data_IF_502706806249
#
_entry.id   IF_502706806249
#
_cell.length_a   1.000
_cell.length_b   1.000
_cell.length_c   1.000
_cell.angle_alpha   90.00
_cell.angle_beta   90.00
_cell.angle_gamma   90.00
#
_symmetry.space_group_name_H-M   'P 1'
#
loop_
_entity.id
_entity.type
_entity.pdbx_description
1 polymer ?
#
# COMPACT_ATOMS: atom_id res chain seq x y z
N UNK A 1 22.57 22.09 26.92
CA UNK A 1 21.21 21.86 27.68
C UNK A 1 21.23 21.41 29.07
N UNK A 2 21.10 22.13 30.21
CA UNK A 2 20.80 21.36 31.34
C UNK A 2 20.45 20.13 31.42
N UNK A 3 21.17 19.15 31.80
CA UNK A 3 20.16 17.82 32.23
C UNK A 3 19.39 18.27 33.60
N UNK A 4 18.04 17.68 33.24
CA UNK A 4 17.29 17.63 34.44
C UNK A 4 17.55 17.52 35.96
N UNK A 5 18.11 18.20 36.92
CA UNK A 5 18.90 18.20 37.64
C UNK A 5 17.68 16.69 38.63
N UNK A 6 16.89 16.25 38.92
CA UNK A 6 16.07 15.79 39.62
C UNK A 6 15.42 14.73 38.74
N UNK A 7 15.86 14.71 37.41
CA UNK A 7 15.37 13.67 36.01
C UNK A 7 13.46 14.17 36.12
N UNK A 8 13.04 13.67 35.17
CA UNK A 8 11.32 13.25 35.43
C UNK A 8 10.97 14.15 37.08
N UNK A 9 11.90 13.45 37.66
CA UNK A 9 11.15 13.14 39.46
C UNK A 9 10.99 14.87 39.79
N UNK A 10 11.92 15.62 39.50
CA UNK A 10 12.00 16.86 39.98
C UNK A 10 10.68 17.40 38.94
N UNK A 11 9.63 17.27 38.13
CA UNK A 11 8.60 17.65 37.88
C UNK A 11 7.14 17.11 38.68
N UNK A 12 7.03 16.38 39.21
CA UNK A 12 6.66 15.44 39.43
C UNK A 12 5.47 16.65 40.75
N UNK A 13 4.40 16.62 40.41
CA UNK A 13 3.26 17.54 40.60
C UNK A 13 3.76 19.26 40.71
N UNK A 14 4.12 19.45 40.06
CA UNK A 14 4.88 20.95 39.62
C UNK A 14 3.95 21.52 38.53
N UNK A 15 3.15 22.15 38.26
CA UNK A 15 2.37 23.08 36.93
C UNK A 15 3.99 23.37 35.70
N UNK A 16 5.14 22.41 35.58
CA UNK A 16 6.02 23.03 35.07
C UNK A 16 6.15 22.15 33.55
N UNK A 17 5.81 23.06 32.22
CA UNK A 17 6.32 22.43 31.00
C UNK A 17 7.70 22.03 31.62
N UNK A 18 7.65 20.86 30.49
CA UNK A 18 9.75 20.12 30.51
C UNK A 18 10.07 21.09 29.54
N UNK A 19 10.92 21.12 29.56
CA UNK A 19 11.77 21.82 28.21
C UNK A 19 11.86 21.43 27.31
N UNK A 20 11.34 21.74 25.96
CA UNK A 20 10.97 21.35 24.97
C UNK A 20 12.09 22.11 24.35
N UNK A 21 12.63 21.20 23.05
CA UNK A 21 13.34 21.85 21.79
C UNK A 21 12.89 21.11 20.67
N UNK A 22 12.54 22.76 19.73
CA UNK A 22 11.82 22.59 18.59
C UNK A 22 13.38 22.40 17.21
N UNK A 23 13.30 21.26 17.57
CA UNK A 23 14.50 20.72 16.12
C UNK A 23 14.32 21.03 15.33
N UNK A 24 12.80 20.29 14.88
CA UNK A 24 12.38 20.82 13.49
C UNK A 24 10.59 21.28 13.71
N UNK A 25 10.34 22.53 13.64
CA UNK A 25 9.05 23.09 13.76
C UNK A 25 8.58 22.98 12.22
N UNK A 26 8.28 22.29 11.19
CA UNK A 26 7.89 22.64 10.04
C UNK A 26 7.66 21.38 8.99
N UNK A 27 6.27 20.80 8.71
CA UNK A 27 5.91 19.84 7.90
C UNK A 27 6.80 19.77 6.30
N UNK A 28 7.81 19.83 6.79
CA UNK A 28 9.00 19.94 5.41
C UNK A 28 9.25 18.69 4.74
N UNK A 29 9.51 17.55 5.71
CA UNK A 29 10.05 16.01 5.52
C UNK A 29 9.58 15.33 7.03
N UNK A 30 10.03 13.93 6.55
CA UNK A 30 9.44 12.91 7.53
C UNK A 30 11.40 12.88 8.25
N UNK A 31 11.19 12.78 9.62
CA UNK A 31 12.22 12.61 11.01
C UNK A 31 11.72 11.68 11.48
N UNK A 32 12.71 10.20 11.72
CA UNK A 32 12.90 9.28 12.43
C UNK A 32 13.84 9.06 12.89
N UNK A 33 13.97 9.40 14.30
CA UNK A 33 15.11 9.40 15.55
C UNK A 33 15.49 7.55 15.18
N UNK A 34 16.84 7.26 14.93
CA UNK A 34 17.43 6.04 14.89
C UNK A 34 18.43 5.50 16.30
N UNK A 35 19.39 6.87 16.46
CA UNK A 35 20.16 6.42 17.39
C UNK A 35 20.45 7.77 17.92
N UNK A 36 20.65 8.17 19.57
CA UNK A 36 21.95 9.21 20.11
C UNK A 36 22.65 8.89 20.51
N UNK A 37 23.92 9.50 20.57
CA UNK A 37 24.89 9.61 21.39
C UNK A 37 24.56 10.97 22.17
N UNK A 38 24.28 11.30 23.46
CA UNK A 38 24.06 12.17 24.41
C UNK A 38 23.07 13.51 23.24
N UNK A 39 23.53 14.36 22.95
CA UNK A 39 23.01 15.56 22.12
C UNK A 39 23.28 15.05 20.49
N UNK A 40 24.10 14.15 20.18
CA UNK A 40 24.32 13.84 18.77
C UNK A 40 23.33 12.96 18.32
N UNK A 41 21.83 13.29 17.88
CA UNK A 41 21.58 12.37 17.08
C UNK A 41 21.57 12.05 15.59
N UNK A 42 21.22 11.01 15.22
CA UNK A 42 21.09 10.22 14.15
C UNK A 42 19.65 10.08 13.35
N UNK A 43 19.16 10.53 12.09
CA UNK A 43 17.71 10.28 11.71
C UNK A 43 17.46 9.94 10.42
N UNK A 44 16.83 8.92 10.37
CA UNK A 44 16.66 8.53 8.96
C UNK A 44 15.15 10.05 8.00
N UNK A 45 15.67 10.65 7.38
CA UNK A 45 14.68 11.83 6.69
C UNK A 45 14.69 11.62 5.08
N UNK A 46 13.81 12.14 4.47
CA UNK A 46 13.65 11.96 2.90
C UNK A 46 13.48 14.12 2.68
N UNK A 47 13.95 14.76 3.72
CA UNK A 47 14.44 15.96 3.38
C UNK A 47 15.61 16.00 2.11
N UNK A 48 15.46 16.73 1.37
CA UNK A 48 16.00 16.93 -0.12
C UNK A 48 16.65 14.86 -0.72
N UNK A 49 15.61 14.26 -0.46
CA UNK A 49 15.85 12.65 -0.53
C UNK A 49 14.81 11.94 -0.45
N UNK A 50 14.36 11.67 -2.00
CA UNK A 50 13.13 11.29 -1.90
C UNK A 50 12.74 9.75 -1.86
N UNK A 51 14.18 9.42 -2.04
CA UNK A 51 14.78 7.60 -1.02
C UNK A 51 14.73 7.46 0.10
N UNK A 52 15.02 8.60 0.94
CA UNK A 52 15.59 8.88 2.32
C UNK A 52 17.00 8.19 2.58
N UNK A 53 17.69 8.60 3.42
CA UNK A 53 19.09 9.06 3.57
C UNK A 53 19.03 9.02 5.46
N UNK A 54 20.16 8.74 5.73
CA UNK A 54 20.40 8.87 7.27
C UNK A 54 21.35 10.24 7.58
N UNK A 55 21.11 11.39 8.40
CA UNK A 55 21.91 12.42 8.62
C UNK A 55 21.49 12.32 10.51
N UNK A 56 23.11 12.90 10.87
CA UNK A 56 23.11 13.24 11.71
C UNK A 56 23.28 14.91 12.34
N UNK A 57 23.01 15.01 13.52
CA UNK A 57 22.95 17.10 14.39
C UNK A 57 23.07 16.84 15.45
N UNK A 58 23.83 17.28 15.70
CA UNK A 58 23.92 18.03 17.26
C UNK A 58 23.22 18.85 17.96
N UNK A 59 22.51 18.73 18.94
CA UNK A 59 21.12 19.16 19.60
C UNK A 59 22.17 20.37 19.75
N UNK A 60 23.53 20.55 20.61
CA UNK A 60 24.15 22.32 20.32
C UNK A 60 23.98 22.62 19.27
N UNK A 61 24.48 22.02 17.99
CA UNK A 61 24.42 23.07 16.80
C UNK A 61 23.29 22.43 15.93
N UNK A 62 22.38 22.74 16.14
CA UNK A 62 21.07 22.42 15.29
C UNK A 62 20.52 22.38 13.70
N UNK A 63 21.69 24.03 13.62
CA UNK A 63 21.76 24.05 11.96
C UNK A 63 22.86 23.51 10.83
N UNK A 64 23.41 22.31 11.79
CA UNK A 64 24.70 21.54 11.39
C UNK A 64 24.03 19.96 11.09
N UNK A 65 23.83 19.98 9.88
CA UNK A 65 23.40 18.71 9.40
C UNK A 65 24.22 17.53 8.49
N UNK A 66 24.84 16.36 8.91
CA UNK A 66 25.52 15.81 7.86
C UNK A 66 25.31 14.53 7.62
N UNK A 67 24.96 14.42 6.26
CA UNK A 67 25.08 12.49 5.83
C UNK A 67 25.98 11.82 6.11
N UNK A 68 25.32 10.50 6.88
CA UNK A 68 26.14 9.20 7.20
C UNK A 68 25.69 8.16 6.23
N UNK A 69 24.64 8.38 5.79
CA UNK A 69 24.28 7.42 4.51
C UNK A 69 23.62 8.20 3.59
N UNK A 70 24.24 9.11 2.56
CA UNK A 70 23.70 9.59 1.65
C UNK A 70 22.07 8.86 0.34
N UNK A 71 21.44 9.60 0.32
CA UNK A 71 20.35 8.84 -0.21
C UNK A 71 21.10 8.23 -1.49
N UNK A 72 20.16 6.76 -1.88
CA UNK A 72 20.87 5.92 -3.36
C UNK A 72 20.02 6.40 -4.02
N UNK A 73 20.55 6.17 -5.50
CA UNK A 73 19.83 6.28 -6.94
C UNK A 73 19.18 5.71 -6.91
N UNK A 74 18.91 4.90 -6.36
CA UNK A 74 18.08 3.69 -7.31
C UNK A 74 16.90 3.11 -5.75
N UNK A 75 17.29 2.99 -4.53
CA UNK A 75 16.85 1.99 -3.63
C UNK A 75 16.51 2.81 -2.57
N UNK A 76 15.35 2.14 -2.13
CA UNK A 76 14.87 3.01 -0.68
C UNK A 76 15.34 2.61 0.31
N UNK A 77 15.40 3.85 1.27
CA UNK A 77 15.78 3.41 2.56
C UNK A 77 14.39 3.11 3.60
N UNK A 78 14.10 2.05 3.58
CA UNK A 78 12.77 1.79 4.08
C UNK A 78 13.06 2.15 5.08
N UNK A 79 13.71 1.39 6.19
CA UNK A 79 14.48 1.70 8.00
C UNK A 79 15.61 1.49 8.72
N UNK A 80 16.02 2.02 9.28
CA UNK A 80 17.67 2.04 9.93
C UNK A 80 17.04 1.24 11.33
N UNK A 81 17.87 0.45 12.17
CA UNK A 81 17.64 -0.07 13.80
C UNK A 81 19.02 -0.20 14.30
N UNK A 82 19.73 0.76 15.27
CA UNK A 82 20.45 0.89 15.69
C UNK A 82 20.86 -0.62 16.74
N UNK A 83 21.76 -1.27 16.35
CA UNK A 83 22.22 -2.66 17.37
C UNK A 83 23.68 -2.89 17.74
N UNK A 84 23.40 -3.99 18.58
CA UNK A 84 25.09 -3.81 18.92
C UNK A 84 25.87 -2.86 19.39
N UNK A 85 25.73 -1.81 19.81
CA UNK A 85 26.22 -0.75 20.46
C UNK A 85 26.36 0.01 19.34
N UNK A 86 27.26 0.05 18.72
CA UNK A 86 28.02 0.78 17.16
C UNK A 86 27.58 0.51 16.11
N UNK A 87 27.18 -0.64 16.06
CA UNK A 87 25.95 -0.79 14.21
C UNK A 87 24.72 -0.44 14.38
N UNK A 88 24.23 -0.58 12.83
CA UNK A 88 23.06 -0.32 12.91
C UNK A 88 22.49 -1.62 11.55
N UNK A 89 21.69 -2.01 11.78
CA UNK A 89 20.79 -2.67 10.47
C UNK A 89 20.08 -1.99 9.50
N UNK A 90 20.55 -1.27 8.35
CA UNK A 90 19.47 -0.77 7.51
C UNK A 90 19.20 -1.71 6.21
N UNK A 91 17.39 -1.52 6.59
CA UNK A 91 16.65 -2.07 5.05
C UNK A 91 16.45 -1.49 3.87
N UNK A 92 16.60 -1.61 2.59
CA UNK A 92 16.55 -0.91 1.60
C UNK A 92 15.39 -2.02 1.05
N UNK A 93 14.76 -1.48 0.13
CA UNK A 93 13.82 -1.71 -1.04
C UNK A 93 14.35 -1.17 -2.18
N UNK A 94 15.22 -2.68 -2.51
CA UNK A 94 15.52 -2.86 -4.21
C UNK A 94 14.32 -3.49 -4.89
N UNK A 95 14.06 -2.77 -6.21
CA UNK A 95 13.30 -3.19 -7.11
C UNK A 95 12.04 -4.44 -6.68
N UNK A 96 11.47 -3.23 -5.40
CA UNK A 96 10.56 -4.46 -4.90
C UNK A 96 11.25 -5.73 -3.58
N UNK A 97 12.45 -5.66 -3.20
CA UNK A 97 12.83 -6.63 -3.13
C UNK A 97 13.60 -5.72 -1.48
N UNK A 98 13.70 -6.63 -0.67
CA UNK A 98 14.29 -6.18 0.29
C UNK A 98 15.78 -6.69 0.42
N UNK A 99 16.43 -5.76 0.92
CA UNK A 99 17.77 -5.51 1.07
C UNK A 99 18.40 -4.83 2.66
N UNK A 100 18.91 -6.29 3.26
CA UNK A 100 19.48 -5.70 4.39
C UNK A 100 20.68 -5.93 4.51
N UNK A 101 21.10 -4.70 5.32
CA UNK A 101 22.59 -4.43 5.50
C UNK A 101 23.14 -4.40 6.87
N UNK A 102 24.11 -4.83 7.39
CA UNK A 102 24.42 -3.94 8.49
C UNK A 102 25.81 -3.33 8.37
N UNK A 103 25.73 -2.09 9.07
CA UNK A 103 26.42 -1.25 8.60
C UNK A 103 26.46 -0.33 10.00
N UNK A 104 28.30 -0.04 10.06
CA UNK A 104 28.51 0.94 11.48
C UNK A 104 28.22 2.32 11.58
N UNK A 105 27.39 2.26 12.80
CA UNK A 105 26.38 3.40 12.74
C UNK A 105 26.94 4.57 12.89
N UNK A 106 28.39 4.94 13.42
CA UNK A 106 29.04 6.20 13.18
C UNK A 106 29.30 6.68 12.07
N UNK A 107 29.85 5.95 11.15
CA UNK A 107 30.43 6.26 9.55
C UNK A 107 29.63 6.24 9.01
N UNK A 108 28.81 5.20 8.88
CA UNK A 108 27.57 5.07 7.79
C UNK A 108 28.23 3.70 7.16
N UNK A 109 29.36 2.81 7.20
CA UNK A 109 30.08 1.98 6.35
C UNK A 109 29.10 1.07 6.41
N UNK A 110 29.77 0.27 4.92
CA UNK A 110 29.03 -1.05 4.68
C UNK A 110 30.34 -2.33 5.29
N UNK A 111 29.59 -2.81 6.60
CA UNK A 111 30.47 -3.71 7.08
C UNK A 111 29.33 -5.26 6.12
N UNK A 112 28.13 -5.78 6.11
CA UNK A 112 27.67 -6.83 5.64
C UNK A 112 26.37 -7.01 5.34
N UNK A 113 26.37 -7.60 4.45
CA UNK A 113 24.89 -7.99 3.55
C UNK A 113 24.33 -9.62 4.04
N UNK A 114 23.01 -9.39 4.87
CA UNK A 114 22.52 -10.77 4.40
C UNK A 114 21.75 -11.28 3.51
N UNK A 115 21.82 -12.33 3.32
CA UNK A 115 21.46 -12.91 2.49
C UNK A 115 19.98 -13.31 2.94
N UNK A 116 18.77 -12.64 1.86
CA UNK A 116 17.59 -12.53 1.50
C UNK A 116 16.94 -13.33 0.31
N UNK A 117 16.08 -14.11 0.24
CA UNK A 117 15.03 -14.50 -0.98
C UNK A 117 14.13 -13.45 -1.20
N UNK A 118 13.25 -13.11 -1.67
CA UNK A 118 12.61 -12.37 -2.10
C UNK A 118 11.57 -12.54 -1.50
N UNK A 119 10.90 -11.76 -0.65
CA UNK A 119 10.03 -12.15 0.31
C UNK A 119 9.56 -10.35 1.12
N UNK A 120 9.07 -10.19 2.21
CA UNK A 120 8.62 -8.93 3.03
C UNK A 120 9.56 -9.12 4.48
N UNK A 121 9.72 -8.42 4.46
CA UNK A 121 10.71 -7.82 6.01
C UNK A 121 9.77 -7.12 6.36
N UNK A 122 9.13 -7.82 7.85
CA UNK A 122 8.11 -7.07 8.75
C UNK A 122 8.52 -6.00 9.75
N UNK A 123 9.11 -6.93 10.16
CA UNK A 123 9.93 -6.19 11.52
C UNK A 123 11.49 -6.52 12.12
N UNK A 124 12.04 -5.69 12.48
CA UNK A 124 13.29 -6.09 12.69
C UNK A 124 13.16 -5.66 14.76
N UNK A 125 13.42 -6.63 15.14
CA UNK A 125 13.09 -6.27 16.73
C UNK A 125 14.45 -6.42 17.65
N UNK A 126 15.70 -5.05 17.83
CA UNK A 126 16.15 -5.66 18.86
C UNK A 126 16.28 -3.70 19.59
N UNK A 127 17.04 -3.74 20.18
CA UNK A 127 17.50 -2.43 21.62
C UNK A 127 18.74 -2.22 20.46
N UNK A 128 19.46 -0.79 20.80
CA UNK A 128 21.33 -0.71 20.43
C UNK A 128 21.98 -1.93 21.54
N UNK A 129 21.47 -1.97 22.68
CA UNK A 129 22.65 -2.60 23.70
C UNK A 129 22.56 -3.98 23.24
N UNK A 130 21.53 -4.52 22.27
CA UNK A 130 21.32 -5.81 22.39
C UNK A 130 22.07 -6.12 21.53
N UNK A 131 23.18 -7.63 21.31
CA UNK A 131 24.06 -8.50 20.49
C UNK A 131 23.16 -9.03 19.82
N UNK A 132 22.22 -9.16 19.77
CA UNK A 132 21.26 -10.14 18.93
C UNK A 132 19.85 -9.42 18.61
N UNK A 133 19.57 -9.76 16.95
CA UNK A 133 18.31 -9.39 16.87
C UNK A 133 17.45 -10.15 15.88
N UNK A 134 16.34 -9.70 15.92
CA UNK A 134 15.19 -10.65 15.08
C UNK A 134 14.96 -9.95 13.49
N UNK A 135 14.72 -10.95 13.12
CA UNK A 135 13.93 -10.73 11.62
C UNK A 135 13.02 -11.38 11.39
N UNK A 136 11.75 -10.62 11.40
CA UNK A 136 10.51 -11.48 10.94
C UNK A 136 10.38 -11.17 9.11
N UNK A 137 10.31 -12.87 8.33
CA UNK A 137 10.76 -12.75 7.37
C UNK A 137 9.56 -13.50 7.11
N UNK A 138 8.93 -13.38 5.37
CA UNK A 138 8.29 -13.74 4.89
C UNK A 138 7.79 -14.56 3.56
N UNK A 139 7.68 -15.65 3.10
CA UNK A 139 7.62 -15.64 1.24
C UNK A 139 6.75 -16.19 0.87
N UNK A 140 6.56 -16.35 -0.66
CA UNK A 140 5.76 -17.06 -1.00
C UNK A 140 6.73 -18.61 -1.32
N UNK A 141 8.08 -18.21 -0.92
CA UNK A 141 8.76 -19.58 -1.87
C UNK A 141 8.27 -20.91 -1.02
N UNK A 142 7.80 -21.75 -1.85
CA UNK A 142 7.66 -23.17 -1.67
C UNK A 142 8.06 -23.87 -2.34
N UNK A 143 8.60 -25.51 -2.43
CA UNK A 143 8.74 -26.09 -3.54
C UNK A 143 8.11 -26.00 -5.29
N UNK A 144 6.94 -26.32 -4.89
CA UNK A 144 5.93 -26.17 -5.84
C UNK A 144 5.38 -25.07 -6.59
N UNK A 145 5.95 -24.09 -6.13
CA UNK A 145 5.79 -22.19 -6.59
C UNK A 145 6.76 -21.61 -7.46
N UNK A 146 6.64 -21.19 -7.69
CA UNK A 146 7.29 -20.30 -8.67
C UNK A 146 6.83 -18.57 -8.34
N UNK A 147 7.58 -17.95 -7.93
CA UNK A 147 7.60 -16.04 -7.48
C UNK A 147 8.64 -15.33 -8.85
N UNK A 148 8.22 -14.64 -9.95
CA UNK A 148 8.39 -13.93 -11.05
C UNK A 148 8.35 -12.87 -10.81
N UNK A 149 8.94 -12.19 -10.77
CA UNK A 149 9.02 -10.79 -11.05
C UNK A 149 9.07 -10.12 -12.22
N UNK A 150 8.25 -9.27 -13.25
CA UNK A 150 7.87 -9.07 -14.25
C UNK A 150 8.16 -7.03 -14.03
N UNK A 151 8.25 -6.78 -15.26
CA UNK A 151 8.27 -5.19 -15.34
C UNK A 151 6.99 -4.67 -16.74
N UNK A 152 5.87 -4.23 -16.38
CA UNK A 152 4.89 -4.53 -17.63
C UNK A 152 5.16 -2.72 -17.49
N UNK A 153 4.93 -2.25 -18.74
CA UNK A 153 4.56 -0.41 -19.27
C UNK A 153 3.24 -0.57 -19.05
N UNK A 154 2.84 0.69 -18.57
CA UNK A 154 1.73 2.04 -18.44
C UNK A 154 1.25 2.33 -19.59
N UNK A 155 0.11 2.81 -19.79
CA UNK A 155 0.08 3.53 -20.73
C UNK A 155 0.87 4.93 -20.82
N UNK A 156 1.22 5.36 -20.15
CA UNK A 156 2.25 6.18 -20.33
C UNK A 156 3.67 5.72 -20.86
N UNK A 157 3.80 4.53 -21.01
CA UNK A 157 5.09 4.26 -21.37
C UNK A 157 6.00 3.73 -19.80
N UNK A 158 5.72 4.31 -18.26
CA UNK A 158 6.19 3.92 -16.76
C UNK A 158 6.36 2.67 -16.61
N UNK A 159 7.52 1.70 -16.30
CA UNK A 159 7.89 0.06 -16.17
C UNK A 159 7.20 -0.04 -14.54
N UNK A 160 6.00 -0.73 -14.62
CA UNK A 160 5.87 -1.07 -13.35
C UNK A 160 5.63 -2.48 -12.90
N UNK A 161 6.70 -2.68 -11.47
CA UNK A 161 6.99 -4.07 -11.20
C UNK A 161 5.78 -4.65 -11.23
N UNK A 162 5.81 -6.32 -11.26
CA UNK A 162 4.57 -6.69 -10.66
C UNK A 162 5.22 -8.25 -10.60
N UNK A 163 4.58 -8.85 -9.02
CA UNK A 163 4.87 -10.56 -8.89
C UNK A 163 3.88 -11.30 -9.66
N UNK A 164 4.19 -12.12 -9.89
CA UNK A 164 3.59 -13.75 -10.41
C UNK A 164 3.75 -14.80 -9.52
N UNK A 165 2.70 -15.12 -8.83
CA UNK A 165 2.85 -16.53 -8.05
C UNK A 165 1.99 -17.56 -8.72
N UNK A 166 2.29 -18.65 -8.74
CA UNK A 166 1.93 -19.54 -9.68
C UNK A 166 2.74 -20.96 -9.43
N UNK A 167 1.77 -22.25 -9.70
CA UNK A 167 2.49 -23.59 -10.00
C UNK A 167 4.11 -23.51 -10.94
N UNK A 168 4.68 -24.40 -10.60
CA UNK A 168 5.71 -24.67 -11.70
C UNK A 168 5.24 -25.55 -12.75
N UNK A 169 6.26 -25.02 -13.69
CA UNK A 169 6.29 -25.95 -15.41
C UNK A 169 4.18 -25.90 -15.92
N UNK A 170 3.96 -25.06 -15.84
CA UNK A 170 2.32 -24.65 -16.32
C UNK A 170 2.07 -24.06 -17.60
N UNK A 171 1.34 -24.62 -18.51
CA UNK A 171 1.18 -23.89 -19.79
C UNK A 171 0.63 -22.37 -19.42
N UNK A 172 0.90 -21.31 -20.64
CA UNK A 172 0.30 -20.54 -20.24
C UNK A 172 -0.51 -20.05 -21.58
N UNK A 173 -1.68 -20.83 -21.00
CA UNK A 173 -2.66 -20.80 -22.78
C UNK A 173 -3.91 -20.30 -22.33
N UNK A 174 -4.01 -19.34 -20.89
CA UNK A 174 -4.96 -18.37 -20.34
C UNK A 174 -6.37 -19.37 -19.89
N UNK A 175 -6.08 -20.46 -19.67
CA UNK A 175 -7.13 -20.95 -18.96
C UNK A 175 -7.28 -20.96 -17.24
N UNK A 176 -6.03 -20.42 -16.79
CA UNK A 176 -5.84 -20.17 -15.04
C UNK A 176 -6.69 -19.41 -14.67
N UNK A 177 -7.28 -19.60 -13.64
CA UNK A 177 -7.79 -18.10 -12.78
C UNK A 177 -6.86 -17.26 -12.04
N UNK A 178 -7.02 -16.29 -11.66
CA UNK A 178 -5.65 -15.40 -11.85
C UNK A 178 -6.54 -14.15 -11.05
N UNK A 179 -5.58 -14.05 -9.34
CA UNK A 179 -6.16 -13.08 -8.13
C UNK A 179 -4.95 -11.48 -8.77
N UNK A 180 -5.27 -10.70 -8.86
CA UNK A 180 -4.62 -9.73 -9.28
C UNK A 180 -4.95 -8.26 -7.78
N UNK A 181 -3.58 -8.42 -7.34
CA UNK A 181 -3.90 -7.50 -5.83
C UNK A 181 -3.36 -6.01 -6.30
N UNK A 182 -4.08 -5.41 -5.63
CA UNK A 182 -3.60 -3.87 -5.85
C UNK A 182 -3.87 -2.95 -4.86
N UNK A 183 -2.64 -1.75 -4.34
CA UNK A 183 -2.74 -1.01 -3.52
C UNK A 183 -3.15 0.83 -3.94
N UNK A 184 -1.58 1.16 -4.37
CA UNK A 184 -1.64 2.64 -4.81
C UNK A 184 -2.04 3.89 -4.41
N UNK A 185 -1.08 4.14 -3.59
CA UNK A 185 -1.53 5.11 -2.21
C UNK A 185 -0.79 5.46 -0.64
N UNK A 186 -0.01 6.73 -0.03
CA UNK A 186 0.22 6.90 0.99
C UNK A 186 0.88 6.15 1.35
N UNK A 187 2.09 6.28 0.00
CA UNK A 187 3.44 5.66 0.41
C UNK A 187 3.76 4.34 0.60
N UNK A 188 2.37 3.32 0.59
CA UNK A 188 3.21 2.48 0.98
C UNK A 188 3.02 0.64 -0.15
N UNK A 189 4.28 0.53 0.38
CA UNK A 189 5.08 -0.50 -0.55
C UNK A 189 4.52 -1.65 -0.16
N UNK A 190 3.82 -2.57 -1.16
CA UNK A 190 2.91 -3.84 -1.94
C UNK A 190 4.33 -5.10 -1.91
N UNK A 191 4.92 -5.54 -1.16
CA UNK A 191 5.36 -6.65 -1.11
C UNK A 191 5.17 -7.87 -0.72
N UNK A 192 5.70 -9.17 -1.99
CA UNK A 192 5.14 -10.54 -1.92
C UNK A 192 5.37 -11.66 -0.37
N UNK A 193 4.09 -11.46 -0.23
CA UNK A 193 4.04 -12.38 1.69
C UNK A 193 3.08 -13.54 1.60
N UNK A 194 3.59 -14.49 2.55
CA UNK A 194 2.57 -15.12 2.52
C UNK A 194 1.04 -15.53 3.32
N UNK A 195 0.86 -16.13 1.93
CA UNK A 195 -0.98 -16.11 3.04
C UNK A 195 -1.21 -17.72 2.23
N UNK A 196 -2.00 -18.11 3.68
CA UNK A 196 -2.77 -19.51 3.36
C UNK A 196 -3.48 -19.66 2.51
N UNK A 197 -4.43 -18.23 2.29
CA UNK A 197 -5.97 -18.54 1.28
C UNK A 197 -5.06 -18.30 0.02
N UNK A 198 -4.41 -17.60 -0.16
CA UNK A 198 -4.08 -17.76 -1.76
C UNK A 198 -2.68 -18.96 -2.31
N UNK A 199 -2.01 -19.52 -1.24
CA UNK A 199 -1.51 -20.82 -1.21
C UNK A 199 -2.46 -22.38 -1.66
N UNK A 200 -4.05 -21.99 -1.00
CA UNK A 200 -4.82 -23.07 -0.94
C UNK A 200 -5.68 -22.63 -2.65
N UNK A 201 -5.63 -21.34 -2.57
CA UNK A 201 -6.10 -21.28 -4.45
C UNK A 201 -5.32 -21.63 -5.23
N UNK A 202 -3.86 -21.43 -5.29
CA UNK A 202 -2.86 -21.88 -5.37
C UNK A 202 -2.65 -23.16 -6.35
N UNK A 203 -2.53 -24.27 -5.34
CA UNK A 203 -2.75 -25.57 -5.24
C UNK A 203 -4.20 -25.90 -5.49
N UNK A 204 -4.43 -25.58 -4.84
CA UNK A 204 -6.13 -26.35 -5.52
C UNK A 204 -7.01 -26.34 -6.53
N UNK A 205 -6.64 -24.87 -7.08
CA UNK A 205 -7.45 -24.32 -8.07
C UNK A 205 -6.59 -23.99 -9.14
N UNK A 206 -5.24 -24.01 -9.24
CA UNK A 206 -4.18 -23.59 -10.19
C UNK A 206 -3.94 -21.99 -10.28
N UNK A 207 -4.61 -21.23 -9.15
CA UNK A 207 -5.03 -19.88 -9.32
C UNK A 207 -3.51 -19.09 -9.57
N UNK A 208 -3.14 -18.15 -10.34
CA UNK A 208 -2.30 -17.16 -9.92
C UNK A 208 -2.54 -16.32 -9.44
N UNK A 209 -1.55 -15.87 -8.14
CA UNK A 209 -1.57 -14.92 -7.82
C UNK A 209 -0.47 -13.43 -8.03
N UNK A 210 -1.05 -12.69 -8.17
CA UNK A 210 -0.26 -11.42 -8.55
C UNK A 210 -0.49 -10.20 -7.76
N UNK A 211 0.61 -9.19 -7.67
CA UNK A 211 0.83 -8.30 -6.89
C UNK A 211 1.50 -6.93 -7.86
N UNK A 212 0.77 -6.57 -8.03
CA UNK A 212 0.90 -5.01 -9.01
C UNK A 212 1.48 -3.83 -8.29
N UNK A 213 2.62 -3.42 -8.34
CA UNK A 213 3.28 -2.38 -7.35
C UNK A 213 2.93 -1.02 -8.23
N UNK A 214 2.01 -0.54 -8.42
CA UNK A 214 0.97 0.58 -8.69
C UNK A 214 1.83 1.83 -7.72
N UNK A 215 2.04 3.01 -9.12
CA UNK A 215 2.13 4.46 -8.31
C UNK A 215 1.11 4.58 -7.55
N UNK A 216 1.87 5.59 -6.61
CA UNK A 216 0.97 6.01 -5.43
C UNK A 216 1.57 5.15 -4.29
N UNK A 217 2.48 3.96 -4.21
CA UNK A 217 2.87 2.92 -3.26
C UNK A 217 4.46 4.31 -2.91
N UNK A 218 5.04 3.41 -2.24
CA UNK A 218 6.46 3.76 -1.38
C UNK A 218 7.64 3.08 -2.52
N UNK A 219 7.22 1.91 -3.32
CA UNK A 219 8.63 1.06 -3.89
C UNK A 219 9.57 1.77 -4.54
N UNK A 220 9.49 3.05 -4.79
CA UNK A 220 10.73 3.76 -5.76
C UNK A 220 10.40 4.91 -5.18
N UNK A 221 10.57 5.38 -3.47
CA UNK A 221 10.37 6.79 -3.30
C UNK A 221 9.29 7.61 -2.97
N UNK A 222 9.50 8.57 -2.71
CA UNK A 222 8.47 9.71 -2.50
C UNK A 222 7.99 10.32 -4.12
N UNK A 223 8.82 10.36 -5.00
CA UNK A 223 8.17 10.12 -6.43
C UNK A 223 7.57 9.21 -6.89
N UNK A 224 7.29 7.85 -6.77
CA UNK A 224 6.93 7.12 -7.16
C UNK A 224 5.60 7.13 -6.58
N UNK A 225 5.23 7.79 -5.20
CA UNK A 225 3.71 7.73 -4.62
C UNK A 225 3.51 9.18 -4.77
N UNK A 226 4.01 10.38 -5.30
CA UNK A 226 3.49 11.58 -6.40
C UNK A 226 3.09 11.36 -7.44
N UNK A 227 3.50 10.30 -7.66
CA UNK A 227 3.68 9.99 -9.47
C UNK A 227 2.14 9.22 -9.69
N UNK A 228 1.24 8.68 -8.56
CA UNK A 228 0.23 8.27 -8.80
C UNK A 228 -0.85 9.12 -7.24
N UNK A 229 -0.57 10.11 -6.58
CA UNK A 229 -1.82 10.86 -5.40
C UNK A 229 -1.72 12.13 -6.48
N UNK A 230 -2.94 12.75 -5.76
CA UNK A 230 -3.87 14.39 -6.21
C UNK A 230 -4.20 13.97 -7.63
N UNK A 231 -3.69 15.08 -8.52
CA UNK A 231 -4.20 15.40 -9.80
C UNK A 231 -3.83 14.12 -10.56
N UNK A 232 -2.59 13.19 -9.89
CA UNK A 232 -1.97 12.56 -10.77
C UNK A 232 -2.48 10.59 -10.14
N UNK A 233 -3.83 10.58 -9.39
CA UNK A 233 -3.93 9.51 -8.79
C UNK A 233 -5.11 8.68 -10.02
N UNK A 234 -4.85 9.38 -11.31
CA UNK A 234 -5.39 8.24 -12.02
C UNK A 234 -4.56 7.42 -13.01
N UNK A 235 -3.12 7.42 -12.86
CA UNK A 235 -2.03 7.10 -12.95
C UNK A 235 -2.06 5.40 -12.23
N UNK A 236 -2.68 5.46 -11.02
CA UNK A 236 -2.71 4.13 -10.41
C UNK A 236 -3.35 3.19 -11.07
N UNK A 237 -4.70 3.83 -11.42
CA UNK A 237 -5.59 2.77 -11.60
C UNK A 237 -5.65 2.46 -13.20
N UNK A 238 -4.39 3.80 -14.00
CA UNK A 238 -4.10 3.27 -15.47
C UNK A 238 -2.74 1.92 -15.44
N UNK A 239 -1.98 1.83 -14.26
CA UNK A 239 -0.80 1.00 -14.00
C UNK A 239 -1.84 -0.63 -14.03
N UNK A 240 -2.81 -0.56 -13.25
CA UNK A 240 -3.37 -1.70 -12.67
C UNK A 240 -3.96 -2.17 -13.75
N UNK A 241 -4.65 -1.10 -14.70
CA UNK A 241 -5.21 -1.95 -16.00
C UNK A 241 -4.22 -2.48 -16.59
N UNK A 242 -3.27 -1.56 -16.81
CA UNK A 242 -2.23 -2.38 -17.74
C UNK A 242 -1.67 -3.77 -17.22
N UNK A 243 -1.19 -3.88 -15.80
CA UNK A 243 -1.08 -5.14 -15.46
C UNK A 243 -2.19 -6.41 -15.72
N UNK A 244 -3.32 -5.62 -15.57
CA UNK A 244 -4.44 -6.96 -16.14
C UNK A 244 -4.17 -6.88 -17.15
N UNK A 245 -3.84 -6.07 -18.29
CA UNK A 245 -3.55 -6.28 -19.87
C UNK A 245 -2.45 -7.29 -20.00
N UNK A 246 -1.63 -7.11 -19.00
CA UNK A 246 -0.06 -8.04 -19.59
C UNK A 246 -0.54 -9.42 -19.08
N UNK A 247 -1.31 -9.62 -18.11
CA UNK A 247 -1.73 -11.33 -17.81
C UNK A 247 -2.41 -11.50 -18.78
N UNK A 248 -3.22 -11.03 -19.27
CA UNK A 248 -3.99 -11.28 -20.24
C UNK A 248 -3.31 -11.48 -21.35
N UNK A 249 -2.36 -11.13 -21.95
CA UNK A 249 -2.23 -10.94 -23.41
C UNK A 249 -0.63 -12.31 -23.21
N UNK A 250 -0.01 -12.16 -21.84
CA UNK A 250 1.02 -13.51 -21.65
C UNK A 250 0.29 -14.68 -21.48
N UNK A 251 -1.04 -14.73 -21.65
CA UNK A 251 -1.35 -16.64 -21.60
C UNK A 251 -1.63 -16.49 -20.06
N UNK A 252 -1.64 -15.88 -19.02
CA UNK A 252 -1.44 -16.70 -17.76
C UNK A 252 -3.07 -16.89 -17.51
N UNK A 253 -4.10 -15.88 -18.01
CA UNK A 253 -5.30 -15.52 -17.66
C UNK A 253 -6.37 -15.34 -19.33
N UNK A 254 -8.01 -15.19 -18.77
CA UNK A 254 -8.28 -14.23 -19.63
C UNK A 254 -9.39 -13.74 -19.00
N UNK A 255 -10.02 -12.46 -19.69
CA UNK A 255 -10.99 -11.39 -18.63
C UNK A 255 -12.05 -12.16 -17.99
N UNK A 256 -12.40 -13.39 -18.23
CA UNK A 256 -13.45 -13.76 -17.39
C UNK A 256 -13.10 -15.07 -15.83
N UNK A 257 -11.58 -15.12 -15.89
CA UNK A 257 -11.07 -15.92 -15.45
C UNK A 257 -10.27 -14.72 -14.11
N UNK A 258 -10.07 -13.34 -14.40
CA UNK A 258 -9.25 -12.27 -13.72
C UNK A 258 -10.36 -11.70 -12.66
N UNK A 259 -9.78 -11.90 -11.45
CA UNK A 259 -10.44 -11.59 -10.79
C UNK A 259 -9.23 -10.22 -9.82
N UNK A 260 -9.59 -9.11 -9.05
CA UNK A 260 -9.30 -8.25 -9.17
C UNK A 260 -9.65 -7.94 -7.28
N UNK A 261 -8.84 -7.80 -6.54
CA UNK A 261 -9.18 -7.37 -5.00
C UNK A 261 -8.09 -6.13 -4.12
N UNK A 262 -8.61 -5.15 -3.39
CA UNK A 262 -8.32 -4.26 -2.75
C UNK A 262 -8.94 -3.88 -1.73
N UNK A 263 -7.93 -3.33 -1.04
CA UNK A 263 -8.61 -3.15 0.38
C UNK A 263 -8.91 -1.40 1.10
N UNK A 264 -9.04 -0.79 1.40
CA UNK A 264 -9.35 0.53 2.24
C UNK A 264 -8.69 1.31 0.38
N UNK A 265 -7.87 2.04 0.43
CA UNK A 265 -7.32 2.55 -0.77
C UNK A 265 -7.31 1.64 -2.07
N UNK A 266 -6.87 0.42 -1.77
CA UNK A 266 -7.07 -0.69 -2.78
C UNK A 266 -8.32 -0.81 -3.46
N UNK A 267 -9.35 -0.89 -2.02
CA UNK A 267 -11.28 -0.87 -2.51
C UNK A 267 -11.35 0.40 -3.53
N UNK A 268 -10.94 1.33 -3.26
CA UNK A 268 -11.02 2.61 -4.51
C UNK A 268 -10.34 2.08 -5.77
N UNK A 269 -9.34 1.68 -5.89
CA UNK A 269 -8.74 1.02 -6.81
C UNK A 269 -9.67 0.12 -7.38
N UNK A 270 -10.20 -0.99 -6.76
CA UNK A 270 -10.96 -2.06 -7.91
C UNK A 270 -12.30 -1.12 -7.92
N UNK A 271 -12.71 -0.64 -7.08
CA UNK A 271 -14.19 0.32 -7.53
C UNK A 271 -14.12 1.75 -9.34
N UNK A 272 -12.72 2.00 -9.51
CA UNK A 272 -12.58 2.93 -10.53
C UNK A 272 -12.30 1.65 -11.49
N UNK A 273 -11.08 0.83 -11.21
CA UNK A 273 -11.38 0.16 -12.31
C UNK A 273 -12.29 -0.68 -12.96
N UNK A 274 -13.21 -1.40 -12.51
CA UNK A 274 -14.56 -1.99 -12.44
C UNK A 274 -15.18 -0.99 -13.39
N UNK A 275 -15.37 0.66 -12.55
CA UNK A 275 -16.23 1.45 -13.91
C UNK A 275 -15.42 1.96 -15.10
N UNK A 276 -13.79 2.04 -14.89
CA UNK A 276 -13.56 2.61 -16.23
C UNK A 276 -13.39 1.12 -17.20
N UNK A 277 -13.20 -0.05 -17.26
CA UNK A 277 -12.79 -1.27 -17.70
C UNK A 277 -13.43 -2.35 -17.33
N UNK A 278 -14.75 -2.35 -17.61
CA UNK A 278 -15.38 -3.79 -16.95
C UNK A 278 -15.13 -4.99 -17.69
N UNK A 279 -14.66 -4.36 -19.18
CA UNK A 279 -14.49 -5.73 -19.48
C UNK A 279 -13.54 -7.21 -19.24
N UNK A 280 -12.67 -6.40 -18.41
CA UNK A 280 -11.08 -7.12 -18.47
C UNK A 280 -11.08 -7.72 -17.50
N UNK A 281 -12.77 -7.50 -16.76
CA UNK A 281 -12.76 -8.80 -15.11
C UNK A 281 -13.88 -9.68 -14.53
N UNK A 282 -13.66 -10.89 -14.47
CA UNK A 282 -14.34 -11.68 -14.15
C UNK A 282 -15.18 -11.74 -12.67
N UNK A 283 -14.17 -11.27 -12.10
CA UNK A 283 -14.93 -10.43 -10.78
C UNK A 283 -13.88 -9.87 -9.85
N UNK A 284 -14.37 -9.31 -9.29
CA UNK A 284 -14.25 -7.88 -8.20
C UNK A 284 -14.64 -7.58 -6.68
N UNK A 285 -13.58 -7.77 -6.01
CA UNK A 285 -13.51 -8.20 -3.94
C UNK A 285 -12.68 -6.56 -3.63
N UNK A 286 -13.76 -5.67 -3.33
CA UNK A 286 -13.18 -4.24 -3.03
C UNK A 286 -13.90 -4.57 -1.68
N UNK A 287 -12.65 -4.54 -0.62
CA UNK A 287 -12.97 -4.67 0.68
C UNK A 287 -12.47 -3.14 1.84
N UNK A 288 -13.52 -2.66 2.35
CA UNK A 288 -13.57 -1.87 2.92
C UNK A 288 -13.05 -0.30 2.30
N UNK A 289 -13.50 -0.39 1.45
CA UNK A 289 -13.03 0.72 0.15
C UNK A 289 -13.61 2.68 0.42
N UNK A 290 -12.89 3.14 -0.34
CA UNK A 290 -12.72 4.67 0.05
C UNK A 290 -14.28 5.11 -1.38
N UNK A 291 -15.70 5.00 -1.76
CA UNK A 291 -15.85 5.09 -2.62
C UNK A 291 -17.06 6.17 -3.12
N UNK A 292 -16.71 7.18 -2.40
CA UNK A 292 -17.28 8.28 -2.43
C UNK A 292 -16.29 9.32 -1.86
N UNK A 293 -15.55 9.99 -3.61
CA UNK A 293 -14.39 10.87 -3.02
C UNK A 293 -14.53 12.22 -2.86
N UNK A 294 -15.87 12.42 -2.96
CA UNK A 294 -16.04 13.91 -2.78
C UNK A 294 -17.09 13.84 -1.20
N UNK A 295 -17.43 13.11 -0.37
CA UNK A 295 -17.72 13.47 0.92
C UNK A 295 -16.56 12.66 1.83
N UNK A 296 -15.71 11.62 1.41
CA UNK A 296 -14.97 11.36 2.82
C UNK A 296 -14.31 11.78 3.49
N UNK A 297 -13.69 12.95 3.04
CA UNK A 297 -13.30 14.07 4.14
C UNK A 297 -14.18 14.35 5.71
N UNK A 298 -15.42 14.05 5.26
CA UNK A 298 -16.54 14.66 6.38
C UNK A 298 -16.38 13.65 7.35
N UNK A 299 -16.08 12.53 7.17
CA UNK A 299 -16.51 11.39 8.36
C UNK A 299 -14.85 10.71 8.95
N UNK A 300 -15.13 10.39 10.62
CA UNK A 300 -14.13 10.05 11.07
C UNK A 300 -12.99 10.79 10.97
N UNK A 301 -11.72 9.54 10.48
CA UNK A 301 -10.26 9.94 10.17
C UNK A 301 -9.94 10.53 8.86
N UNK A 302 -10.90 10.41 8.05
CA UNK A 302 -11.23 10.63 6.53
C UNK A 302 -10.18 12.15 6.54
N UNK A 303 -10.69 13.01 6.70
CA UNK A 303 -10.02 14.17 6.66
C UNK A 303 -8.47 13.84 6.03
N UNK A 304 -7.77 13.23 6.95
CA UNK A 304 -6.12 12.74 6.85
C UNK A 304 -5.67 12.64 5.99
N UNK A 305 -6.80 12.19 4.86
CA UNK A 305 -6.20 10.82 3.40
C UNK A 305 -6.33 12.72 2.49
N UNK A 306 -6.72 13.89 2.71
CA UNK A 306 -6.57 15.06 1.46
C UNK A 306 -5.66 15.13 1.10
N UNK A 307 -4.57 15.00 1.97
CA UNK A 307 -3.04 14.67 1.37
C UNK A 307 -2.95 14.03 -0.03
N UNK A 308 -3.47 12.83 0.09
CA UNK A 308 -3.43 11.90 -1.07
C UNK A 308 -4.62 12.19 -2.04
N UNK A 309 -5.79 12.54 -1.72
CA UNK A 309 -6.70 12.28 -2.57
C UNK A 309 -7.39 13.65 -2.79
N UNK A 310 -6.93 14.64 -2.11
CA UNK A 310 -7.10 16.41 -2.37
C UNK A 310 -9.34 16.47 -1.77
N UNK A 311 -9.11 17.51 -1.92
CA UNK A 311 -10.37 17.68 -1.04
C UNK A 311 -11.47 18.25 -1.83
N UNK A 312 -12.63 17.93 -2.06
CA UNK A 312 -13.83 18.63 -3.14
C UNK A 312 -14.34 19.77 -2.61
N UNK A 313 -13.74 20.42 -1.65
CA UNK A 313 -14.24 21.53 -1.00
C UNK A 313 -13.31 22.53 -1.64
N UNK A 314 -12.72 22.38 -2.67
CA UNK A 314 -11.67 23.07 -3.62
C UNK A 314 -12.38 22.90 -4.95
N UNK A 315 -12.55 24.16 -5.95
CA UNK A 315 -13.29 23.36 -7.11
C UNK A 315 -11.87 22.67 -7.75
N UNK A 316 -11.02 22.89 -8.05
CA UNK A 316 -9.62 22.42 -8.89
C UNK A 316 -9.20 20.68 -8.48
N UNK A 317 -9.55 20.19 -7.04
CA UNK A 317 -9.52 19.33 -6.78
C UNK A 317 -10.50 18.61 -6.73
N UNK A 318 -11.70 18.87 -6.87
CA UNK A 318 -13.12 18.85 -7.28
C UNK A 318 -12.79 17.63 -8.25
N UNK A 319 -12.93 18.40 -9.78
CA UNK A 319 -12.42 18.58 -11.20
C UNK A 319 -11.66 17.57 -11.16
N UNK A 320 -10.77 16.38 -10.50
CA UNK A 320 -9.95 15.49 -10.90
C UNK A 320 -10.77 14.21 -10.03
N UNK A 321 -11.57 14.25 -8.53
CA UNK A 321 -12.20 13.59 -7.81
C UNK A 321 -13.39 13.06 -8.49
N UNK A 322 -14.14 13.97 -8.90
CA UNK A 322 -15.58 13.20 -9.84
C UNK A 322 -15.06 12.24 -10.78
N UNK A 323 -14.05 12.72 -11.52
CA UNK A 323 -13.60 11.48 -12.76
C UNK A 323 -13.27 10.32 -12.90
N UNK A 324 -13.15 10.09 -11.15
CA UNK A 324 -13.00 8.71 -10.72
C UNK A 324 -13.46 8.43 -9.71
N UNK A 325 -14.13 8.76 -8.64
CA UNK A 325 -14.95 8.75 -7.47
C UNK A 325 -16.23 7.23 -8.09
N UNK A 326 -15.97 6.33 -7.05
CA UNK A 326 -16.34 4.71 -7.28
C UNK A 326 -18.14 5.49 -7.67
N UNK A 327 -18.21 5.82 -6.75
CA UNK A 327 -19.70 6.25 -6.80
C UNK A 327 -20.26 7.09 -7.41
N UNK A 328 -19.69 7.68 -8.21
CA UNK A 328 -20.11 8.68 -9.18
C UNK A 328 -19.96 8.48 -10.64
N UNK A 329 -19.57 7.58 -11.10
CA UNK A 329 -19.04 6.59 -12.13
C UNK A 329 -19.46 5.54 -12.45
N UNK A 330 -20.54 4.69 -11.56
CA UNK A 330 -21.40 3.85 -12.18
C UNK A 330 -22.06 3.96 -13.46
N UNK A 331 -21.82 3.48 -15.18
CA UNK A 331 -22.25 3.84 -16.08
C UNK A 331 -22.62 2.06 -16.79
N UNK A 332 -23.65 2.03 -16.97
CA UNK A 332 -23.79 0.88 -17.73
C UNK A 332 -22.80 0.72 -19.20
N UNK A 333 -21.97 -0.53 -19.42
CA UNK A 333 -21.11 -0.57 -19.71
C UNK A 333 -21.96 -0.85 -21.30
N UNK A 334 -22.80 -1.62 -21.48
CA UNK A 334 -23.67 -2.45 -22.89
C UNK A 334 -24.29 -0.64 -23.32
N UNK A 335 -24.84 0.34 -22.84
CA UNK A 335 -25.27 1.58 -23.65
C UNK A 335 -24.00 2.52 -24.02
N UNK A 336 -22.65 2.05 -23.74
CA UNK A 336 -21.41 3.18 -24.18
C UNK A 336 -20.29 2.46 -25.47
N UNK A 337 -19.66 2.92 -25.49
CA UNK A 337 -18.34 2.53 -26.82
C UNK A 337 -17.33 1.74 -26.02
N UNK A 338 -17.65 1.22 -24.91
CA UNK A 338 -17.12 0.34 -24.02
C UNK A 338 -17.29 -1.11 -24.29
N UNK A 339 -16.56 -2.12 -24.68
CA UNK A 339 -16.99 -3.74 -25.39
C UNK A 339 -17.12 -4.12 -25.00
N UNK A 340 -17.84 -3.95 -23.54
CA UNK A 340 -18.54 -5.12 -22.10
C UNK A 340 -19.68 -5.04 -22.18
N UNK A 341 -20.32 -5.96 -21.94
CA UNK A 341 -21.81 -6.45 -22.51
C UNK A 341 -22.28 -6.63 -20.60
N UNK A 342 -21.34 -6.45 -19.43
CA UNK A 342 -22.04 -6.29 -17.80
C UNK A 342 -20.54 -5.95 -17.19
N UNK A 343 -20.94 -5.54 -15.74
CA UNK A 343 -19.74 -5.89 -15.16
C UNK A 343 -19.68 -6.76 -14.55
N UNK A 344 -18.50 -6.87 -13.94
CA UNK A 344 -17.65 -8.19 -13.13
C UNK A 344 -18.56 -8.84 -12.37
N UNK A 345 -19.01 -10.22 -11.60
CA UNK A 345 -19.34 -10.91 -10.37
C UNK A 345 -18.42 -9.59 -9.23
N UNK A 346 -19.08 -8.99 -9.06
CA UNK A 346 -18.67 -8.27 -7.46
C UNK A 346 -19.14 -8.28 -5.84
N UNK A 347 -18.55 -7.92 -5.41
CA UNK A 347 -18.71 -8.04 -3.82
C UNK A 347 -18.07 -7.34 -2.92
N UNK A 348 -18.80 -6.21 -2.29
CA UNK A 348 -18.29 -4.81 -1.31
C UNK A 348 -18.54 -5.81 -0.12
N UNK A 349 -17.11 -5.85 0.53
CA UNK A 349 -16.71 -6.62 2.30
C UNK A 349 -16.57 -5.08 3.12
N UNK A 350 -17.51 -4.87 3.85
CA UNK A 350 -17.45 -3.90 4.63
C UNK A 350 -17.77 -4.83 6.01
N UNK A 351 -17.98 -4.13 7.36
CA UNK A 351 -18.22 -4.26 8.69
C UNK A 351 -18.47 -2.96 9.16
N UNK A 352 -19.94 -3.14 9.89
CA UNK A 352 -21.03 -2.31 10.50
C UNK A 352 -20.46 -1.59 11.49
N UNK A 353 -18.75 -1.73 11.94
CA UNK A 353 -18.16 -0.78 12.81
C UNK A 353 -17.08 -0.39 12.37
N UNK A 354 -16.83 -0.39 11.38
CA UNK A 354 -15.59 -0.13 10.14
C UNK A 354 -15.45 1.86 10.76
N UNK A 355 -15.38 2.14 11.27
CA UNK A 355 -14.35 3.67 12.09
C UNK A 355 -13.34 4.18 11.70
N UNK A 356 -13.00 3.61 10.73
CA UNK A 356 -11.55 3.80 9.91
C UNK A 356 -12.10 4.76 8.53
N UNK A 357 -12.56 3.50 7.65
CA UNK A 357 -13.65 3.67 6.29
C UNK A 357 -14.80 3.39 6.93
N UNK A 358 -15.53 4.36 6.89
CA UNK A 358 -16.89 4.11 7.21
C UNK A 358 -17.61 3.62 6.10
N UNK A 359 -18.66 2.57 6.93
CA UNK A 359 -19.29 1.60 5.63
C UNK A 359 -20.26 1.84 4.69
N UNK A 360 -20.65 3.33 4.87
CA UNK A 360 -21.45 4.05 3.95
C UNK A 360 -20.74 4.04 2.56
N UNK A 361 -19.78 3.83 2.40
CA UNK A 361 -19.33 4.20 1.25
C UNK A 361 -19.31 2.67 0.59
N UNK A 362 -19.39 1.68 0.91
CA UNK A 362 -19.13 0.73 0.01
C UNK A 362 -21.28 0.21 0.17
N UNK A 363 -21.56 0.69 1.54
CA UNK A 363 -23.39 0.73 0.80
C UNK A 363 -24.11 1.80 -0.31
N UNK A 364 -23.52 2.89 -0.41
CA UNK A 364 -24.19 3.79 -1.43
C UNK A 364 -23.38 3.42 -2.48
N UNK A 365 -22.19 2.59 -2.85
CA UNK A 365 -21.99 1.99 -3.74
C UNK A 365 -22.68 1.35 -4.45
N UNK A 366 -23.05 -0.04 -3.43
CA UNK A 366 -24.19 -1.15 -3.27
C UNK A 366 -25.14 -0.81 -4.21
N UNK A 367 -25.60 0.20 -3.23
CA UNK A 367 -27.41 0.52 -3.74
C UNK A 367 -27.09 1.27 -5.40
N UNK A 368 -26.02 2.40 -5.90
CA UNK A 368 -26.12 2.85 -6.70
C UNK A 368 -25.67 1.68 -7.76
N UNK A 369 -24.62 0.44 -7.75
CA UNK A 369 -24.72 -0.01 -8.86
C UNK A 369 -25.51 -1.31 -9.16
N UNK A 370 -26.51 -1.66 -7.85
CA UNK A 370 -27.94 -2.56 -7.97
C UNK A 370 -29.28 -1.59 -8.76
N UNK A 371 -29.20 0.22 -8.21
CA UNK A 371 -29.95 0.49 -9.40
C UNK A 371 -29.75 0.72 -10.40
N UNK A 372 -28.40 1.51 -11.13
CA UNK A 372 -28.17 1.70 -12.29
C UNK A 372 -27.96 0.27 -13.04
N UNK A 373 -27.59 -0.75 -12.27
CA UNK A 373 -26.98 -1.80 -13.66
C UNK A 373 -28.37 -3.05 -13.39
N UNK A 374 -29.00 -2.63 -12.60
CA UNK A 374 -30.13 -4.16 -12.27
C UNK A 374 -31.05 -3.34 -11.99
N UNK A 375 -32.01 -2.50 -11.42
CA UNK A 375 -33.42 -2.65 -10.53
C UNK A 375 -33.55 -1.33 -11.48
N UNK A 376 -33.26 -0.86 -11.90
CA UNK A 376 -33.50 0.49 -13.18
C UNK A 376 -34.38 0.32 -14.23
N UNK A 377 -34.06 -1.19 -14.65
CA UNK A 377 -34.32 -1.97 -15.89
C UNK A 377 -35.26 -3.04 -15.42
N UNK A 378 -36.35 -3.58 -16.58
CA UNK A 378 -37.08 -4.64 -15.90
C UNK A 378 -35.93 -5.76 -16.99
N UNK A 379 -35.49 -5.69 -17.45
CA UNK A 379 -34.89 -7.11 -18.56
C UNK A 379 -33.00 -6.13 -18.75
N UNK A 380 -32.10 -6.59 -17.54
CA UNK A 380 -31.02 -6.06 -16.98
C UNK A 380 -30.55 -6.82 -18.16
N UNK A 381 -29.62 -6.25 -18.96
CA UNK A 381 -28.25 -7.44 -18.97
C UNK A 381 -26.99 -8.03 -18.14
N UNK A 382 -27.06 -7.61 -17.17
CA UNK A 382 -26.43 -7.58 -15.73
C UNK A 382 -26.81 -8.91 -15.43
N UNK A 383 -25.83 -9.74 -15.47
CA UNK A 383 -26.59 -11.12 -15.05
C UNK A 383 -25.75 -11.52 -13.62
N UNK A 384 -24.18 -11.13 -13.91
CA UNK A 384 -23.13 -11.43 -12.73
C UNK A 384 -23.81 -10.75 -11.59
N UNK A 385 -23.69 -11.32 -10.37
CA UNK A 385 -24.27 -10.71 -8.99
C UNK A 385 -23.75 -9.69 -8.47
N UNK A 386 -24.31 -8.53 -8.19
CA UNK A 386 -23.24 -7.05 -7.18
C UNK A 386 -23.92 -7.42 -5.86
N UNK A 387 -22.86 -7.64 -5.03
CA UNK A 387 -23.58 -7.92 -3.47
C UNK A 387 -22.67 -7.63 -2.78
N UNK A 388 -23.10 -7.71 -1.02
CA UNK A 388 -22.37 -6.77 0.01
C UNK A 388 -21.99 -7.72 0.78
N UNK A 389 -20.92 -7.94 1.67
CA UNK A 389 -20.49 -8.61 2.40
C UNK A 389 -20.45 -8.00 4.10
N UNK A 390 -21.27 -7.75 4.66
CA UNK A 390 -20.88 -7.03 5.93
C UNK A 390 -20.99 -7.88 7.00
N UNK A 391 -19.92 -7.84 7.89
CA UNK A 391 -19.42 -8.27 8.92
C UNK A 391 -20.32 -7.43 10.32
N UNK A 392 -20.88 -8.81 10.33
CA UNK A 392 -21.27 -8.33 12.35
C UNK A 392 -20.30 -8.23 13.26
N UNK A 393 -20.32 -7.02 14.05
CA UNK A 393 -19.39 -6.74 15.31
C UNK A 393 -18.12 -6.98 15.26
N UNK A 394 -17.52 -6.09 13.91
CA UNK A 394 -16.69 -6.39 13.54
C UNK A 394 -16.08 -4.68 13.22
N UNK A 395 -14.52 -4.72 12.95
CA UNK A 395 -14.22 -3.13 12.43
C UNK A 395 -13.02 -2.51 11.22
N UNK A 396 -12.31 -2.16 10.91
CA UNK A 396 -11.52 -1.82 9.71
C UNK A 396 -11.10 -3.30 9.62
N UNK A 397 -10.10 -4.41 10.80
CA UNK A 397 -9.65 -5.18 10.25
C UNK A 397 -8.70 -5.53 11.33
N UNK A 398 -7.81 -4.58 12.32
CA UNK A 398 -7.48 -4.93 13.29
C UNK A 398 -8.50 -5.74 14.70
N UNK A 399 -7.69 -6.32 15.39
CA UNK A 399 -8.75 -6.99 16.35
C UNK A 399 -9.58 -8.26 16.45
N UNK A 400 -9.85 -8.50 14.76
CA UNK A 400 -10.80 -9.46 14.45
C UNK A 400 -10.24 -11.00 15.03
N UNK A 401 -11.94 -11.66 15.91
CA UNK A 401 -10.91 -13.05 16.09
C UNK A 401 -10.66 -13.87 14.98
N UNK A 402 -9.51 -14.73 15.44
CA UNK A 402 -9.13 -15.79 14.73
C UNK A 402 -10.61 -16.80 13.64
N UNK A 403 -11.33 -17.15 14.32
CA UNK A 403 -12.42 -17.53 13.83
C UNK A 403 -13.48 -16.70 12.85
N UNK A 404 -13.89 -15.42 13.23
CA UNK A 404 -13.83 -14.47 11.97
C UNK A 404 -12.79 -14.06 10.92
N UNK A 405 -11.40 -14.47 11.21
CA UNK A 405 -10.47 -14.07 10.37
C UNK A 405 -10.00 -14.66 8.79
N UNK A 406 -10.77 -15.40 8.35
CA UNK A 406 -11.45 -16.57 7.09
C UNK A 406 -10.83 -15.86 5.93
N UNK A 407 -10.73 -14.27 5.67
CA UNK A 407 -10.82 -13.67 4.61
C UNK A 407 -9.33 -12.66 4.71
N UNK A 408 -8.73 -12.45 5.31
CA UNK A 408 -7.26 -11.58 5.13
C UNK A 408 -6.53 -12.77 4.31
N UNK A 409 -6.40 -12.17 3.31
CA UNK A 409 -5.66 -12.98 2.30
C UNK A 409 -4.16 -11.95 1.61
#
# INVERSE_FOLDING_TARGET
MPALPEGLQGFRGKDLLLPFVKLIDQFDALYTAIANDDTLFTFRTNKGAPRYKLVRVDLKEPSNWIDIIPASEKDVLESADAVNGNKMIVNYLSDVKYVLQIRDLETGSFLHQLPLDIGTVYEITARRKDDMFFIHFSSFLTPEFDVNQVFVPSKDGTKIPMFIVGRRNVDLDGSHPCSLYGYGGFSISSTPSFSVSRIVLARHLGAFFCIANIRGGGEYGQEWHKAGSLSKKQNGFDDFISAAEYLIAAGYTQPSKLCIEGGSNGGLLIGACINQRPDLFGCALARVGVMDMLRFHKFTIGHAWTSEYGCSENEKEFRWQIKYSPLHNVRRPWEHPIKASQYPSTMLLTADHDDRVVPLHSLKLLATMQHVLCTSLENSPQTNPIIGRIEREAGHGEGRPTKKRSLRS
#
